data_IF_718715401851
#
_entry.id   IF_718715401851
#
_cell.length_a   1.000
_cell.length_b   1.000
_cell.length_c   1.000
_cell.angle_alpha   90.00
_cell.angle_beta   90.00
_cell.angle_gamma   90.00
#
_symmetry.space_group_name_H-M   'P 1'
#
loop_
_entity.id
_entity.type
_entity.pdbx_description
1 polymer ?
#
# COMPACT_ATOMS: atom_id res chain seq x y z
N UNK A 1 -20.35 -18.29 1.53
CA UNK A 1 -19.41 -18.99 0.56
C UNK A 1 -18.16 -19.57 0.93
N UNK A 2 -17.71 -20.62 1.27
CA UNK A 2 -16.71 -21.30 1.98
C UNK A 2 -15.46 -20.98 0.92
N UNK A 3 -14.18 -20.71 1.74
CA UNK A 3 -13.30 -20.69 0.81
C UNK A 3 -12.67 -21.59 0.03
N UNK A 4 -12.87 -23.08 0.39
CA UNK A 4 -12.70 -24.55 -0.30
C UNK A 4 -13.48 -24.07 -1.65
N UNK A 5 -14.28 -23.19 -1.98
CA UNK A 5 -14.96 -23.27 -2.92
C UNK A 5 -14.34 -22.55 -4.29
N UNK A 6 -13.09 -21.43 -4.09
CA UNK A 6 -12.52 -21.33 -4.63
C UNK A 6 -11.18 -20.84 -4.81
N UNK A 7 -10.19 -21.48 -3.44
CA UNK A 7 -9.25 -21.10 -3.11
C UNK A 7 -8.27 -21.48 -4.13
N UNK A 8 -6.85 -21.29 -4.20
CA UNK A 8 -6.25 -21.33 -5.29
C UNK A 8 -5.45 -21.84 -4.56
N UNK A 9 -5.17 -23.86 -4.86
CA UNK A 9 -4.65 -24.74 -4.26
C UNK A 9 -2.84 -25.01 -4.52
N UNK A 10 -2.79 -24.21 -5.44
CA UNK A 10 -1.73 -24.40 -6.13
C UNK A 10 -0.41 -23.28 -5.26
N UNK A 11 -0.28 -24.15 -4.20
CA UNK A 11 1.31 -23.35 -3.39
C UNK A 11 2.41 -24.04 -3.53
N UNK A 12 3.38 -23.02 -4.17
CA UNK A 12 4.56 -22.98 -3.78
C UNK A 12 5.57 -22.25 -2.91
N UNK A 13 6.24 -23.30 -2.02
CA UNK A 13 6.88 -22.76 -0.66
C UNK A 13 8.17 -22.59 -1.06
N UNK A 14 8.49 -21.51 0.07
CA UNK A 14 10.62 -21.52 0.50
C UNK A 14 10.71 -22.37 1.69
N UNK A 15 11.90 -22.51 1.77
CA UNK A 15 12.41 -23.16 2.87
C UNK A 15 12.85 -21.92 3.55
N UNK A 16 13.18 -21.75 4.98
CA UNK A 16 13.55 -20.78 6.02
C UNK A 16 15.47 -20.75 5.55
N UNK A 17 15.79 -22.06 5.07
CA UNK A 17 17.13 -22.17 4.30
C UNK A 17 18.15 -21.92 3.44
N UNK A 18 16.67 -21.96 2.55
CA UNK A 18 16.49 -21.75 0.85
C UNK A 18 17.66 -19.91 1.00
N UNK A 19 18.52 -19.53 -0.06
CA UNK A 19 18.82 -18.74 -0.33
C UNK A 19 17.80 -17.51 -1.04
N UNK A 20 18.20 -16.04 -0.71
CA UNK A 20 17.13 -15.45 -1.35
C UNK A 20 17.26 -15.55 -2.87
N UNK A 21 17.91 -15.61 -3.61
CA UNK A 21 18.51 -16.07 -5.47
C UNK A 21 17.06 -17.18 -5.48
N UNK A 22 17.02 -18.45 -4.76
CA UNK A 22 16.37 -19.24 -5.02
C UNK A 22 14.70 -18.84 -4.80
N UNK A 23 14.52 -17.80 -3.81
CA UNK A 23 13.12 -17.75 -3.69
C UNK A 23 13.03 -16.85 -4.66
N UNK A 24 13.86 -15.64 -4.97
CA UNK A 24 13.62 -14.70 -5.94
C UNK A 24 13.34 -15.63 -7.44
N UNK A 25 14.07 -16.53 -7.55
CA UNK A 25 13.70 -17.10 -8.87
C UNK A 25 12.42 -17.84 -8.85
N UNK A 26 12.15 -18.53 -7.85
CA UNK A 26 10.47 -19.27 -7.42
C UNK A 26 9.55 -17.77 -7.68
N UNK A 27 9.55 -16.90 -7.59
CA UNK A 27 8.85 -15.56 -7.33
C UNK A 27 8.62 -15.10 -8.52
N UNK A 28 9.84 -14.80 -9.83
CA UNK A 28 10.06 -15.04 -10.95
C UNK A 28 8.98 -15.55 -12.19
N UNK A 29 9.69 -17.10 -11.28
CA UNK A 29 8.91 -18.47 -12.70
C UNK A 29 7.73 -18.75 -12.31
N UNK A 30 7.51 -18.22 -11.02
CA UNK A 30 5.83 -18.32 -10.76
C UNK A 30 5.01 -17.18 -10.76
N UNK A 31 5.50 -15.64 -11.63
CA UNK A 31 4.80 -14.53 -11.41
C UNK A 31 4.43 -14.17 -9.80
N UNK A 32 4.96 -14.10 -8.97
CA UNK A 32 4.43 -13.63 -7.81
C UNK A 32 5.75 -12.86 -7.00
N UNK A 33 5.09 -12.06 -6.09
CA UNK A 33 5.80 -11.42 -5.51
C UNK A 33 6.22 -11.20 -4.36
N UNK A 34 5.58 -12.61 -3.47
CA UNK A 34 5.16 -13.19 -2.31
C UNK A 34 5.37 -14.87 -1.95
N UNK A 35 6.34 -15.27 -1.17
CA UNK A 35 6.23 -16.74 -0.92
C UNK A 35 6.14 -17.38 0.51
N UNK A 36 4.68 -18.18 0.78
CA UNK A 36 5.37 -19.27 1.39
C UNK A 36 6.21 -19.70 2.60
N UNK A 37 6.46 -19.45 3.60
CA UNK A 37 7.70 -20.37 4.52
C UNK A 37 7.44 -21.21 4.95
N UNK A 38 7.60 -22.29 4.91
CA UNK A 38 7.62 -23.67 5.44
C UNK A 38 8.85 -24.24 5.91
N UNK A 39 8.57 -24.39 7.30
CA UNK A 39 9.89 -25.53 7.64
C UNK A 39 9.43 -26.66 8.14
N UNK A 40 9.44 -27.88 7.39
CA UNK A 40 9.00 -29.27 8.09
C UNK A 40 7.53 -29.74 7.52
N UNK A 41 6.88 -28.98 6.99
CA UNK A 41 5.32 -28.52 6.21
C UNK A 41 4.59 -27.48 6.80
N UNK A 42 5.18 -26.87 7.77
CA UNK A 42 4.25 -25.74 8.42
C UNK A 42 4.60 -24.19 8.30
N UNK A 43 3.47 -23.95 8.31
CA UNK A 43 3.79 -22.35 7.55
C UNK A 43 4.80 -21.34 8.87
N UNK A 44 5.68 -20.90 8.25
CA UNK A 44 6.31 -20.28 9.68
C UNK A 44 6.81 -18.84 9.69
N UNK A 45 6.61 -18.15 8.29
CA UNK A 45 6.84 -16.71 7.93
C UNK A 45 6.02 -16.71 6.42
N UNK A 46 6.12 -15.77 5.74
CA UNK A 46 6.62 -15.09 4.31
C UNK A 46 7.67 -14.06 3.78
N UNK A 47 7.65 -14.45 3.15
CA UNK A 47 9.01 -13.31 2.03
C UNK A 47 8.43 -12.44 1.07
N UNK A 48 8.59 -11.34 0.92
CA UNK A 48 8.13 -10.78 -0.34
C UNK A 48 9.12 -9.91 -1.49
N UNK A 49 8.81 -9.38 -2.38
CA UNK A 49 10.01 -8.90 -2.87
C UNK A 49 10.58 -7.35 -2.33
N UNK A 50 9.66 -6.40 -1.37
CA UNK A 50 9.78 -5.72 -1.13
C UNK A 50 11.09 -5.94 0.45
N UNK A 51 10.49 -7.10 0.93
CA UNK A 51 11.66 -8.00 2.13
C UNK A 51 13.00 -7.68 1.29
N UNK A 52 12.81 -8.61 0.05
CA UNK A 52 14.19 -8.45 -0.04
C UNK A 52 15.24 -7.44 -0.82
N UNK A 53 14.42 -6.70 -0.95
CA UNK A 53 14.82 -5.25 -1.41
C UNK A 53 15.06 -4.49 -0.85
N UNK A 54 14.21 -4.36 1.06
CA UNK A 54 14.70 -3.39 1.56
C UNK A 54 15.43 -3.80 2.74
N UNK A 55 15.37 -5.46 2.84
CA UNK A 55 16.05 -6.00 3.97
C UNK A 55 17.56 -6.90 3.89
N UNK A 56 17.85 -6.83 2.48
CA UNK A 56 18.69 -7.15 2.21
C UNK A 56 19.53 -7.07 0.44
N UNK A 57 19.01 -6.11 -0.38
CA UNK A 57 19.80 -5.81 -1.06
C UNK A 57 19.89 -4.00 -0.84
N UNK A 58 19.17 -3.49 -0.17
CA UNK A 58 19.76 -2.46 0.69
C UNK A 58 20.64 -2.33 1.37
N UNK A 59 20.92 -3.60 1.97
CA UNK A 59 21.89 -3.61 2.65
C UNK A 59 23.66 -3.84 1.98
N UNK A 60 23.44 -4.55 0.56
CA UNK A 60 24.64 -5.22 -0.12
C UNK A 60 24.81 -6.60 0.48
N UNK A 61 23.72 -6.94 0.96
CA UNK A 61 23.88 -8.37 1.21
C UNK A 61 23.99 -9.75 -0.21
N UNK A 62 24.58 -10.64 0.01
CA UNK A 62 24.77 -11.49 -1.06
C UNK A 62 23.72 -12.40 -1.30
N UNK A 63 22.63 -12.25 -2.32
CA UNK A 63 21.81 -13.26 -2.08
C UNK A 63 22.11 -14.98 -2.40
N UNK A 64 23.35 -15.33 -3.11
CA UNK A 64 23.33 -16.35 -2.95
C UNK A 64 23.74 -17.36 -1.76
N UNK A 65 24.00 -16.27 -0.69
CA UNK A 65 24.22 -16.94 0.71
C UNK A 65 23.37 -16.49 1.75
N UNK A 66 22.70 -15.64 1.66
CA UNK A 66 21.62 -14.91 2.54
C UNK A 66 20.77 -15.67 2.51
N UNK A 67 20.08 -16.06 4.10
CA UNK A 67 19.16 -17.16 4.03
C UNK A 67 17.66 -16.54 4.01
N UNK A 68 16.43 -16.84 3.94
CA UNK A 68 14.93 -16.11 3.35
C UNK A 68 14.66 -15.88 5.02
N UNK A 69 15.21 -17.19 6.30
CA UNK A 69 15.04 -16.97 7.28
C UNK A 69 15.38 -15.61 7.57
N UNK A 70 16.39 -14.82 7.06
CA UNK A 70 17.22 -13.36 7.51
C UNK A 70 15.99 -12.58 7.31
N UNK A 71 15.48 -12.37 6.47
CA UNK A 71 14.42 -11.26 6.09
C UNK A 71 12.82 -11.06 5.65
N UNK A 72 12.60 -12.91 5.74
CA UNK A 72 11.11 -13.09 5.83
C UNK A 72 10.95 -12.30 7.50
N UNK A 73 9.13 -12.15 7.19
CA UNK A 73 8.43 -11.54 8.37
C UNK A 73 7.74 -12.91 8.64
N UNK A 74 8.13 -13.68 10.20
CA UNK A 74 7.15 -14.34 10.77
C UNK A 74 5.97 -13.83 11.57
N UNK A 75 5.37 -15.04 12.09
CA UNK A 75 4.13 -14.94 12.09
C UNK A 75 2.97 -14.72 11.16
N UNK A 76 2.60 -15.06 10.46
CA UNK A 76 1.78 -15.12 9.12
C UNK A 76 0.36 -15.17 9.70
N UNK A 77 -0.32 -14.33 8.92
CA UNK A 77 -1.89 -14.54 9.30
C UNK A 77 -2.75 -15.62 7.82
N UNK A 78 -3.25 -16.21 8.38
CA UNK A 78 -4.16 -17.22 8.03
C UNK A 78 -5.64 -17.39 8.37
N UNK A 79 -6.18 -18.45 7.66
CA UNK A 79 -7.51 -18.87 7.89
C UNK A 79 -7.66 -20.41 7.66
N UNK A 80 -8.83 -21.19 7.85
CA UNK A 80 -8.99 -22.01 7.72
C UNK A 80 -10.12 -22.27 6.27
N UNK A 81 -9.77 -23.59 5.40
CA UNK A 81 -10.35 -23.78 4.75
C UNK A 81 -11.79 -23.77 4.24
N UNK A 82 -12.26 -23.82 5.80
CA UNK A 82 -13.67 -24.39 6.05
C UNK A 82 -13.92 -22.79 6.11
N UNK A 83 -13.62 -21.48 6.03
CA UNK A 83 -13.72 -20.55 6.76
C UNK A 83 -14.47 -19.69 5.51
N UNK A 84 -15.55 -18.69 6.24
CA UNK A 84 -16.22 -17.84 4.90
C UNK A 84 -15.50 -16.83 4.41
N UNK A 85 -16.21 -16.82 2.94
CA UNK A 85 -15.64 -14.93 2.39
C UNK A 85 -15.40 -13.96 3.37
N UNK A 86 -16.30 -13.81 3.90
CA UNK A 86 -16.81 -12.64 4.81
C UNK A 86 -15.44 -12.98 5.96
N UNK A 87 -15.56 -13.84 6.61
CA UNK A 87 -14.23 -14.19 7.64
C UNK A 87 -12.86 -13.79 6.87
N UNK A 88 -12.25 -14.43 6.10
CA UNK A 88 -11.22 -13.70 5.10
C UNK A 88 -10.87 -12.50 4.91
N UNK A 89 -12.32 -11.46 4.34
CA UNK A 89 -12.48 -10.62 3.91
C UNK A 89 -11.97 -9.44 5.59
N UNK A 90 -12.93 -9.98 6.44
CA UNK A 90 -12.42 -9.25 7.83
C UNK A 90 -10.66 -9.63 8.00
N UNK A 91 -10.22 -10.37 8.24
CA UNK A 91 -8.96 -10.68 8.43
C UNK A 91 -8.01 -9.86 8.02
N UNK A 92 -8.36 -9.59 6.35
CA UNK A 92 -7.29 -9.09 5.36
C UNK A 92 -7.98 -7.50 5.65
N UNK A 93 -8.83 -7.09 6.37
CA UNK A 93 -9.32 -5.29 6.91
C UNK A 93 -8.42 -5.34 8.35
N UNK A 94 -8.84 -6.15 9.42
CA UNK A 94 -8.16 -6.39 10.30
C UNK A 94 -6.42 -6.19 10.38
N UNK A 95 -5.49 -7.09 9.70
CA UNK A 95 -4.21 -7.25 9.43
C UNK A 95 -3.56 -6.03 8.03
N UNK A 96 -4.41 -5.73 7.45
CA UNK A 96 -3.95 -4.61 6.46
C UNK A 96 -2.97 -5.46 5.69
N UNK A 97 -3.81 -6.47 5.18
CA UNK A 97 -2.95 -7.62 4.00
C UNK A 97 -4.43 -8.06 3.07
N UNK A 98 -3.93 -8.43 1.52
CA UNK A 98 -4.50 -8.15 0.29
C UNK A 98 -4.40 -9.81 0.36
N UNK A 99 -3.84 -10.56 1.09
CA UNK A 99 -3.89 -12.01 1.11
C UNK A 99 -3.72 -12.93 2.42
N UNK A 100 -4.25 -14.20 2.10
CA UNK A 100 -4.17 -14.84 3.26
C UNK A 100 -4.11 -16.32 3.20
N UNK A 101 -3.16 -16.96 3.62
CA UNK A 101 -2.81 -18.33 3.75
C UNK A 101 -4.01 -18.93 4.55
N UNK A 102 -4.12 -20.35 3.68
CA UNK A 102 -5.39 -21.55 3.82
C UNK A 102 -4.49 -22.48 4.23
N UNK A 103 -4.92 -23.20 5.42
CA UNK A 103 -4.65 -24.03 6.73
C UNK A 103 -6.05 -25.10 6.38
N UNK A 104 -5.29 -26.78 5.89
CA UNK A 104 -6.41 -27.46 6.48
C UNK A 104 -6.57 -27.90 8.12
N UNK A 105 -7.08 -29.09 8.57
CA UNK A 105 -7.46 -29.00 9.91
C UNK A 105 -6.30 -29.55 10.69
N UNK A 106 -4.99 -29.95 9.75
CA UNK A 106 -3.78 -30.50 10.54
C UNK A 106 -2.45 -29.54 10.10
N UNK A 107 -2.91 -27.82 10.22
CA UNK A 107 -2.58 -27.05 10.04
C UNK A 107 -1.25 -27.12 9.23
N UNK A 108 -1.47 -27.96 8.07
CA UNK A 108 -0.66 -27.69 6.91
C UNK A 108 -1.23 -26.77 5.87
N UNK A 109 -0.48 -26.20 5.30
CA UNK A 109 -0.69 -25.12 4.20
C UNK A 109 -1.16 -25.97 2.74
N UNK A 110 -2.50 -25.47 2.17
CA UNK A 110 -3.08 -25.99 1.41
C UNK A 110 -3.76 -24.92 0.15
N UNK A 111 -3.52 -23.61 0.56
CA UNK A 111 -4.06 -22.52 -0.13
C UNK A 111 -3.64 -21.18 -0.05
N UNK A 112 -3.80 -20.22 -1.43
CA UNK A 112 -3.70 -18.81 -0.86
C UNK A 112 -4.71 -18.27 -1.20
N UNK A 113 -5.71 -17.46 -0.54
CA UNK A 113 -6.59 -16.28 -1.09
C UNK A 113 -6.39 -15.21 -1.07
N UNK A 114 -6.53 -14.56 -2.18
CA UNK A 114 -6.50 -12.61 -2.33
C UNK A 114 -8.13 -12.38 -2.53
N UNK A 115 -7.61 -10.96 -2.26
CA UNK A 115 -8.90 -10.21 -2.15
C UNK A 115 -9.28 -9.93 -3.75
N UNK A 116 -8.95 -10.20 -5.01
CA UNK A 116 -8.98 -10.45 -6.69
C UNK A 116 -9.83 -11.91 -5.97
N UNK A 117 -9.47 -12.74 -5.64
CA UNK A 117 -10.43 -14.05 -5.71
C UNK A 117 -11.59 -14.12 -5.09
N UNK A 118 -11.67 -13.00 -3.99
CA UNK A 118 -12.98 -12.71 -2.73
C UNK A 118 -13.49 -12.23 -3.77
N UNK A 119 -13.38 -11.28 -4.77
CA UNK A 119 -14.04 -10.16 -5.57
C UNK A 119 -15.23 -11.23 -6.37
N UNK A 120 -14.04 -11.75 -7.08
CA UNK A 120 -14.08 -12.70 -8.16
C UNK A 120 -15.21 -13.93 -7.92
N UNK A 121 -15.10 -14.63 -6.97
CA UNK A 121 -15.73 -15.77 -6.52
C UNK A 121 -17.58 -15.50 -5.75
N UNK A 122 -17.22 -14.34 -5.00
CA UNK A 122 -18.35 -14.11 -4.32
C UNK A 122 -19.44 -13.23 -5.02
N UNK A 123 -19.16 -12.70 -5.84
CA UNK A 123 -19.93 -11.49 -6.66
C UNK A 123 -20.34 -10.41 -5.92
N UNK A 124 -19.83 -10.41 -4.88
CA UNK A 124 -19.85 -9.35 -3.98
C UNK A 124 -19.14 -8.33 -3.96
N UNK A 125 -19.81 -7.02 -4.65
CA UNK A 125 -19.08 -6.08 -5.09
C UNK A 125 -19.11 -5.60 -4.12
N UNK A 126 -20.04 -5.10 -3.05
CA UNK A 126 -19.62 -4.38 -1.57
C UNK A 126 -18.50 -4.76 -0.61
N UNK A 127 -18.31 -6.43 -0.26
CA UNK A 127 -17.80 -6.82 0.38
C UNK A 127 -16.05 -6.79 -0.21
N UNK A 128 -16.06 -7.08 -1.62
CA UNK A 128 -14.98 -6.60 -2.19
C UNK A 128 -14.46 -4.94 -2.11
N UNK A 129 -15.09 -4.11 -2.39
CA UNK A 129 -14.99 -2.58 -2.26
C UNK A 129 -14.42 -2.29 -1.14
N UNK A 130 -15.17 -2.33 -0.15
CA UNK A 130 -14.89 -2.27 1.90
C UNK A 130 -13.49 -2.73 1.93
N UNK A 131 -13.51 -4.16 1.30
CA UNK A 131 -12.20 -4.46 1.56
C UNK A 131 -10.92 -3.69 1.00
N UNK A 132 -11.19 -3.58 -0.14
CA UNK A 132 -10.18 -3.01 -0.84
C UNK A 132 -9.99 -1.52 0.03
N UNK A 133 -11.06 -0.72 0.29
CA UNK A 133 -10.80 0.28 0.72
C UNK A 133 -10.32 0.28 1.76
N UNK A 134 -10.05 -0.71 3.03
CA UNK A 134 -9.88 -0.59 4.30
C UNK A 134 -8.29 -1.15 4.41
N UNK A 135 -8.01 -1.84 3.28
CA UNK A 135 -6.58 -2.29 3.43
C UNK A 135 -5.84 -1.78 2.22
N UNK A 136 -6.19 0.01 1.89
CA UNK A 136 -5.62 0.50 0.56
C UNK A 136 -5.20 1.82 1.43
N UNK A 137 -6.37 2.10 2.66
CA UNK A 137 -6.79 3.78 3.91
C UNK A 137 -5.87 2.87 5.13
N UNK A 138 -4.19 2.83 5.29
CA UNK A 138 -3.82 2.13 6.82
C UNK A 138 -4.44 2.96 7.85
N UNK A 139 -5.51 3.44 8.11
CA UNK A 139 -6.27 4.08 8.76
C UNK A 139 -6.05 2.85 10.13
N UNK A 140 -5.86 3.59 11.22
CA UNK A 140 -5.65 3.37 13.01
C UNK A 140 -5.47 1.76 13.28
N UNK A 141 -4.82 0.70 12.43
CA UNK A 141 -4.56 -0.91 13.25
C UNK A 141 -3.66 -0.95 13.20
N UNK A 142 -2.20 -0.42 13.05
CA UNK A 142 -1.21 -0.47 12.70
C UNK A 142 0.04 0.00 14.51
N UNK A 143 -0.69 0.18 15.80
CA UNK A 143 0.34 0.22 16.65
C UNK A 143 -0.07 -0.90 17.52
N UNK A 144 0.56 -2.39 17.46
CA UNK A 144 0.32 -2.54 18.84
C UNK A 144 2.27 -3.32 18.57
N UNK A 145 3.47 -3.56 18.62
CA UNK A 145 4.41 -3.90 18.69
C UNK A 145 5.07 -3.85 20.01
N UNK A 146 4.96 -4.74 21.07
CA UNK A 146 5.65 -5.01 22.06
C UNK A 146 7.35 -4.09 21.82
N UNK A 147 7.33 -3.49 23.39
CA UNK A 147 8.27 -2.60 23.67
C UNK A 147 9.92 -2.63 23.27
N UNK A 148 10.65 -2.75 22.77
CA UNK A 148 12.26 -2.97 23.34
C UNK A 148 12.75 -1.94 24.08
N UNK A 149 13.52 -2.21 24.94
CA UNK A 149 14.49 -0.98 25.71
C UNK A 149 15.08 -0.32 25.11
N UNK A 150 15.09 1.00 25.84
CA UNK A 150 15.90 2.18 25.88
C UNK A 150 17.43 2.22 25.32
N UNK A 151 18.34 3.47 24.59
CA UNK A 151 19.33 3.55 24.92
C UNK A 151 19.44 5.42 24.43
N UNK A 152 18.84 5.84 25.15
CA UNK A 152 19.75 7.66 25.88
C UNK A 152 20.07 8.74 24.89
N UNK A 153 19.72 9.77 24.90
CA UNK A 153 19.93 11.11 25.31
C UNK A 153 21.15 11.22 24.14
N UNK A 154 20.78 12.00 22.93
CA UNK A 154 21.27 12.89 22.06
C UNK A 154 20.48 14.40 21.82
N UNK A 155 20.65 15.27 22.64
CA UNK A 155 20.44 16.99 22.01
C UNK A 155 19.18 17.14 21.10
N UNK A 156 18.14 18.24 21.38
CA UNK A 156 17.23 18.89 20.53
C UNK A 156 17.89 19.52 19.56
N UNK A 157 17.48 19.74 18.60
CA UNK A 157 17.26 20.96 17.88
C UNK A 157 16.34 20.80 16.94
N UNK A 158 15.54 21.96 16.97
CA UNK A 158 14.24 21.57 16.63
C UNK A 158 13.43 21.85 14.94
N UNK A 159 13.95 21.55 13.94
CA UNK A 159 13.39 21.78 12.67
C UNK A 159 13.06 20.48 11.89
N UNK A 160 12.21 20.14 11.67
CA UNK A 160 11.49 19.72 10.61
C UNK A 160 9.94 18.51 10.83
N UNK A 161 9.45 19.07 11.04
CA UNK A 161 7.71 18.27 11.11
C UNK A 161 8.13 17.78 9.58
N UNK A 162 7.80 16.34 9.45
CA UNK A 162 7.65 15.42 8.27
C UNK A 162 6.54 15.71 7.79
N UNK A 163 6.79 16.66 6.55
CA UNK A 163 5.27 17.41 5.99
C UNK A 163 4.78 15.83 5.14
N UNK A 164 4.12 15.53 5.76
CA UNK A 164 3.06 14.70 4.98
C UNK A 164 2.06 15.28 4.14
N UNK A 165 2.49 14.72 2.96
CA UNK A 165 1.80 14.98 0.98
C UNK A 165 0.96 14.18 0.72
N UNK A 166 0.01 14.50 0.48
CA UNK A 166 -1.11 13.85 -0.30
C UNK A 166 -1.38 14.65 -2.09
N UNK A 167 -1.80 13.34 -3.08
CA UNK A 167 -1.40 13.66 -4.24
C UNK A 167 -2.82 12.89 -4.96
N UNK A 168 -3.21 13.56 -6.19
CA UNK A 168 -4.25 13.14 -6.62
C UNK A 168 -4.52 13.23 -7.86
N UNK A 169 -4.28 12.50 -8.93
CA UNK A 169 -4.44 12.66 -10.64
C UNK A 169 -5.66 12.70 -10.71
N UNK A 170 -6.48 14.00 -11.96
CA UNK A 170 -7.78 14.52 -12.09
C UNK A 170 -7.43 14.18 -13.54
N UNK A 171 -8.84 13.63 -14.28
CA UNK A 171 -9.01 13.36 -15.45
C UNK A 171 -9.65 14.61 -16.48
N UNK A 172 -10.14 15.37 -15.67
CA UNK A 172 -10.53 16.48 -15.56
C UNK A 172 -10.11 18.40 -15.25
N UNK A 173 -10.24 19.39 -15.20
CA UNK A 173 -9.84 20.51 -14.81
C UNK A 173 -11.39 21.14 -13.86
N UNK A 174 -12.63 20.59 -13.95
CA UNK A 174 -13.90 20.79 -13.73
C UNK A 174 -13.45 20.11 -12.25
N UNK A 175 -13.67 18.75 -12.00
CA UNK A 175 -13.52 18.06 -10.62
C UNK A 175 -11.91 18.72 -9.79
N UNK A 176 -11.04 19.42 -10.87
CA UNK A 176 -9.68 19.54 -9.52
C UNK A 176 -10.17 20.63 -8.97
N UNK A 177 -10.83 21.77 -10.33
CA UNK A 177 -11.60 22.84 -9.39
C UNK A 177 -12.03 22.45 -7.81
N UNK A 178 -13.38 21.69 -8.41
CA UNK A 178 -14.15 21.30 -6.55
C UNK A 178 -13.23 20.48 -5.86
N UNK A 179 -12.49 19.87 -5.94
CA UNK A 179 -11.39 18.93 -4.42
C UNK A 179 -10.72 20.63 -4.64
N UNK A 180 -9.95 21.74 -4.81
CA UNK A 180 -9.54 21.97 -4.42
C UNK A 180 -10.16 23.54 -3.72
N UNK A 181 -11.57 23.62 -3.98
CA UNK A 181 -12.33 24.19 -3.26
C UNK A 181 -12.88 23.87 -1.91
N UNK A 182 -13.22 22.62 -2.26
CA UNK A 182 -13.76 21.58 -0.58
C UNK A 182 -12.43 21.84 0.26
N UNK A 183 -11.08 21.84 -0.62
CA UNK A 183 -10.03 21.75 0.68
C UNK A 183 -9.33 23.18 1.19
N UNK A 184 -9.75 23.93 0.35
CA UNK A 184 -9.83 25.57 1.37
C UNK A 184 -11.31 25.34 2.22
N UNK A 185 -12.26 25.48 1.59
CA UNK A 185 -13.32 25.03 2.28
C UNK A 185 -12.78 24.13 3.89
N UNK A 186 -12.20 23.24 3.88
CA UNK A 186 -11.74 22.33 4.85
C UNK A 186 -10.64 23.08 5.39
N UNK A 187 -9.78 24.50 5.02
CA UNK A 187 -9.24 24.94 6.06
C UNK A 187 -7.45 24.54 5.89
N UNK A 188 -6.97 24.26 4.23
CA UNK A 188 -6.04 23.51 3.79
C UNK A 188 -5.59 25.23 3.09
N UNK A 189 -4.72 25.88 3.29
CA UNK A 189 -3.88 27.18 3.00
C UNK A 189 -3.59 26.36 1.39
N UNK A 190 -3.68 27.67 0.76
CA UNK A 190 -3.38 28.01 -1.01
C UNK A 190 -1.98 27.72 -0.78
N UNK A 191 -1.01 28.06 -0.24
CA UNK A 191 0.20 27.84 -0.15
C UNK A 191 0.85 26.37 -0.23
N UNK A 192 -0.39 25.73 0.29
CA UNK A 192 0.00 24.24 0.82
C UNK A 192 -0.74 23.21 -0.36
N UNK A 193 -1.41 23.79 -1.18
CA UNK A 193 -1.92 23.46 -2.09
C UNK A 193 -0.96 23.73 -3.23
N UNK A 194 -0.60 22.69 -4.45
CA UNK A 194 0.61 22.50 -5.67
C UNK A 194 -0.47 22.01 -6.76
N UNK A 195 -0.07 22.40 -8.09
CA UNK A 195 -1.15 21.51 -9.21
C UNK A 195 0.22 21.66 -10.19
N UNK A 196 0.03 21.29 -10.94
CA UNK A 196 0.58 20.67 -12.25
C UNK A 196 -0.55 19.98 -13.64
N UNK A 197 -0.21 20.46 -14.51
CA UNK A 197 -0.79 20.21 -15.89
C UNK A 197 0.27 20.08 -17.20
N UNK A 198 -0.30 19.68 -18.02
CA UNK A 198 0.69 19.20 -19.10
C UNK A 198 0.54 20.71 -20.06
N UNK A 199 -0.60 21.33 -20.34
CA UNK A 199 -0.95 22.72 -21.02
C UNK A 199 -0.60 23.94 -19.96
N UNK A 200 0.59 24.56 -20.43
CA UNK A 200 1.10 25.50 -19.65
C UNK A 200 0.04 27.00 -19.52
N UNK A 201 -0.78 27.38 -20.77
CA UNK A 201 -1.70 27.90 -20.86
C UNK A 201 -2.83 27.75 -19.87
N UNK A 202 -3.54 26.85 -20.36
CA UNK A 202 -4.34 26.22 -19.21
C UNK A 202 -3.76 26.22 -17.66
N UNK A 203 -2.93 25.53 -17.32
CA UNK A 203 -1.87 25.76 -16.02
C UNK A 203 -2.59 27.19 -15.69
N UNK A 204 -1.80 28.37 -15.99
CA UNK A 204 -2.07 29.85 -16.26
C UNK A 204 -3.52 30.33 -15.39
N UNK A 205 -4.68 30.09 -16.32
CA UNK A 205 -5.78 30.22 -15.99
C UNK A 205 -6.24 29.25 -14.59
N UNK A 206 -6.11 28.16 -14.64
CA UNK A 206 -6.42 27.25 -13.33
C UNK A 206 -5.67 28.19 -12.11
N UNK A 207 -4.40 28.08 -12.10
CA UNK A 207 -3.90 29.09 -11.04
C UNK A 207 -4.57 30.38 -10.97
N UNK A 208 -4.67 31.05 -11.79
CA UNK A 208 -5.44 32.30 -11.37
C UNK A 208 -7.04 32.21 -10.91
N UNK A 209 -8.29 31.37 -11.66
CA UNK A 209 -8.97 31.06 -11.19
C UNK A 209 -9.19 30.30 -9.11
N UNK A 210 -8.16 29.80 -9.23
CA UNK A 210 -8.15 28.94 -7.58
C UNK A 210 -7.04 29.57 -6.97
N UNK A 211 -6.37 30.19 -7.42
CA UNK A 211 -5.33 31.38 -6.40
C UNK A 211 -4.08 30.81 -5.53
N UNK A 212 -4.56 28.64 -5.99
CA UNK A 212 -3.24 28.28 -5.31
C UNK A 212 -1.65 28.41 -6.72
N UNK A 213 -0.47 27.41 -6.22
CA UNK A 213 0.57 27.63 -6.54
C UNK A 213 0.83 26.67 -7.52
N UNK A 214 1.95 26.75 -8.59
CA UNK A 214 2.40 25.50 -9.51
C UNK A 214 3.33 24.77 -8.49
N UNK A 215 2.98 23.39 -8.77
CA UNK A 215 4.38 22.43 -8.13
C UNK A 215 5.69 22.20 -9.34
N UNK A 216 6.63 22.71 -8.51
CA UNK A 216 8.07 22.53 -8.86
C UNK A 216 8.33 21.49 -9.00
N UNK A 217 9.00 21.57 -10.38
CA UNK A 217 9.71 20.49 -11.35
C UNK A 217 10.19 19.13 -10.89
N UNK A 218 10.93 19.24 -9.91
CA UNK A 218 11.43 18.12 -9.01
C UNK A 218 10.33 17.63 -7.55
N UNK A 219 9.53 18.36 -7.61
CA UNK A 219 8.26 17.78 -6.54
C UNK A 219 7.33 16.80 -7.14
N UNK A 220 7.14 17.00 -8.44
CA UNK A 220 5.89 15.87 -9.40
C UNK A 220 7.11 14.64 -9.01
N UNK A 221 5.64 13.93 -8.61
CA UNK A 221 6.28 12.38 -8.58
C UNK A 221 6.31 11.78 -9.71
N UNK A 222 7.29 10.47 -10.11
CA UNK A 222 7.43 9.83 -10.81
C UNK A 222 5.88 9.22 -11.87
N UNK A 223 5.43 9.77 -11.74
CA UNK A 223 3.81 9.63 -12.42
C UNK A 223 3.87 9.35 -13.95
N UNK A 224 3.41 8.67 -14.80
CA UNK A 224 3.54 8.67 -15.88
C UNK A 224 3.18 10.60 -16.77
N UNK A 225 3.77 10.61 -17.61
CA UNK A 225 3.71 12.15 -18.23
C UNK A 225 1.97 12.47 -17.96
N UNK A 226 1.85 13.17 -17.51
CA UNK A 226 0.65 13.82 -17.47
C UNK A 226 -0.27 14.07 -19.50
N UNK A 227 -1.22 13.10 -19.10
CA UNK A 227 -1.71 13.77 -20.78
C UNK A 227 -2.37 14.65 -21.08
N UNK A 228 -3.21 15.41 -22.27
CA UNK A 228 -3.66 16.58 -22.25
C UNK A 228 -5.12 16.77 -21.59
N UNK A 229 -5.31 17.74 -20.54
CA UNK A 229 -6.57 17.80 -19.58
C UNK A 229 -6.58 17.41 -18.13
N UNK A 230 -5.09 16.39 -18.10
CA UNK A 230 -5.47 16.33 -16.57
C UNK A 230 -4.57 17.04 -15.86
N UNK A 231 -5.20 16.79 -14.36
CA UNK A 231 -4.90 17.87 -13.50
C UNK A 231 -4.00 16.55 -12.07
N UNK A 232 -2.73 17.49 -11.94
CA UNK A 232 -2.28 16.92 -10.43
C UNK A 232 -2.39 17.84 -9.98
N UNK A 233 -2.99 17.56 -8.50
CA UNK A 233 -2.92 18.17 -7.54
C UNK A 233 -2.75 17.88 -6.06
N UNK A 234 -1.53 18.38 -5.28
CA UNK A 234 -0.70 17.81 -4.34
C UNK A 234 -0.94 18.93 -3.07
N UNK A 235 -1.39 18.51 -1.72
CA UNK A 235 -1.60 19.00 -0.85
C UNK A 235 -0.42 18.37 0.32
N UNK A 236 -0.21 19.54 1.18
CA UNK A 236 0.75 19.18 2.25
C UNK A 236 -0.40 19.38 3.23
N UNK A 237 -0.70 17.59 4.12
CA UNK A 237 -1.53 17.63 4.74
C UNK A 237 -1.46 17.43 6.32
N UNK A 238 0.15 17.34 6.50
CA UNK A 238 0.90 17.05 7.58
C UNK A 238 -0.55 15.71 8.50
N UNK A 239 -0.74 16.21 9.70
CA UNK A 239 -1.95 14.82 10.15
C UNK A 239 -3.15 15.08 9.78
N UNK A 240 -3.42 16.11 8.85
CA UNK A 240 -4.67 16.20 8.10
C UNK A 240 -4.83 14.96 6.90
N UNK A 241 -3.89 14.48 6.53
CA UNK A 241 -3.56 13.21 5.20
C UNK A 241 -5.02 12.65 5.08
N UNK A 242 -5.53 11.67 6.07
CA UNK A 242 -7.12 11.05 5.75
C UNK A 242 -8.21 12.25 5.13
N UNK A 243 -8.27 13.61 5.43
CA UNK A 243 -9.09 14.21 5.67
C UNK A 243 -8.67 15.18 3.79
N UNK A 244 -7.50 15.41 3.52
CA UNK A 244 -7.31 15.90 2.37
C UNK A 244 -7.24 14.49 1.49
N UNK A 245 -7.13 12.97 1.79
CA UNK A 245 -7.35 12.15 0.84
C UNK A 245 -9.20 11.91 0.62
N UNK A 246 -9.61 11.77 1.69
CA UNK A 246 -11.07 11.67 1.26
C UNK A 246 -11.79 12.97 0.65
N UNK A 247 -11.34 14.42 0.42
CA UNK A 247 -11.84 15.41 -0.45
C UNK A 247 -11.44 14.75 -1.51
N UNK A 248 -9.97 14.51 -1.71
CA UNK A 248 -9.28 14.33 -3.20
C UNK A 248 -10.63 12.53 -3.96
N UNK A 249 -10.69 12.15 -3.18
CA UNK A 249 -11.09 10.97 -3.65
C UNK A 249 -12.51 10.96 -4.21
N UNK A 250 -13.36 11.71 -3.50
CA UNK A 250 -15.04 12.53 -3.41
C UNK A 250 -15.16 13.09 -4.63
N UNK A 251 -13.83 13.79 -5.07
CA UNK A 251 -13.87 14.56 -6.31
C UNK A 251 -13.45 13.52 -7.16
N UNK A 252 -12.94 12.40 -7.56
CA UNK A 252 -13.08 11.69 -8.89
C UNK A 252 -11.22 11.81 -9.15
N UNK A 253 -10.54 11.97 -8.01
CA UNK A 253 -9.08 12.03 -8.17
C UNK A 253 -8.64 10.72 -7.65
N UNK A 254 -7.87 9.86 -8.57
CA UNK A 254 -7.22 8.99 -8.33
C UNK A 254 -5.81 9.04 -7.62
N UNK A 255 -5.45 8.75 -6.15
CA UNK A 255 -4.56 8.95 -5.45
C UNK A 255 -3.13 8.43 -5.65
N UNK A 256 -2.47 8.93 -5.88
CA UNK A 256 -0.92 7.81 -5.70
C UNK A 256 -0.19 7.41 -4.32
N UNK A 257 -1.56 8.26 -3.16
CA UNK A 257 -0.67 7.43 -1.73
C UNK A 257 0.04 8.68 -1.27
N UNK A 258 -0.39 8.51 0.09
CA UNK A 258 0.46 9.57 0.88
C UNK A 258 1.93 8.54 1.23
N UNK A 259 2.68 10.06 0.78
CA UNK A 259 3.74 10.17 0.85
C UNK A 259 4.34 10.64 2.37
N UNK A 260 4.92 9.28 2.95
CA UNK A 260 5.97 9.96 4.22
C UNK A 260 7.56 10.00 3.55
N UNK A 261 8.12 11.79 4.37
CA UNK A 261 9.34 12.20 3.98
C UNK A 261 10.62 10.72 4.07
N UNK A 262 11.12 10.57 2.83
CA UNK A 262 12.32 10.03 3.09
C UNK A 262 13.72 9.67 4.64
#
# INVERSE_FOLDING_TARGET
MQLKDFINYRVETVSPDDTLQRAAEKMRDLDVGSMPVCSRGQLIGVVTDRDITVRATARGDDPMVTKVSEVMTPEVIWCRVDDSAEEAARLMQEHQIRRLFVLNENDELVGVTSLGELATATGDQRLAGQTLERVSDPGESGQQRPDAEELSDAEEEPDSAAEVRVSGLFDDAEHAREAVEELKEAGFADHRIAIAMHDAEAQEIFLDDTGVHTAPADEIPSLPELDDGQVLVMVEAADRATLALEIINRNQGVTGGVRLPT
#
